data_IF_913661391752
#
_entry.id   IF_913661391752
#
_cell.length_a   1.000
_cell.length_b   1.000
_cell.length_c   1.000
_cell.angle_alpha   90.00
_cell.angle_beta   90.00
_cell.angle_gamma   90.00
#
_symmetry.space_group_name_H-M   'P 1'
#
loop_
_entity.id
_entity.type
_entity.pdbx_description
1 polymer ?
#
# COMPACT_ATOMS: atom_id res chain seq x y z
N UNK A 1 -11.52 19.72 -1.32
CA UNK A 1 -12.51 19.83 -2.04
C UNK A 1 -12.50 18.53 -3.38
N UNK A 2 -12.82 17.60 -3.66
CA UNK A 2 -12.52 16.73 -4.76
C UNK A 2 -13.83 16.50 -4.94
N UNK A 3 -14.08 17.01 -6.57
CA UNK A 3 -15.63 16.43 -6.94
C UNK A 3 -15.32 15.09 -8.01
N UNK A 4 -16.10 13.99 -8.10
CA UNK A 4 -15.85 12.85 -8.52
C UNK A 4 -17.09 12.32 -8.97
N UNK A 5 -16.90 11.93 -10.18
CA UNK A 5 -17.98 11.14 -11.24
C UNK A 5 -18.20 9.63 -10.92
N UNK A 6 -19.00 9.07 -10.24
CA UNK A 6 -18.95 7.75 -10.26
C UNK A 6 -20.14 7.35 -10.98
N UNK A 7 -19.84 5.89 -11.63
CA UNK A 7 -20.78 5.19 -12.16
C UNK A 7 -21.97 5.22 -11.37
N UNK A 8 -23.48 4.92 -12.09
CA UNK A 8 -24.56 5.25 -11.60
C UNK A 8 -24.88 4.16 -10.36
N UNK A 9 -24.17 2.61 -11.03
CA UNK A 9 -24.12 1.62 -9.96
C UNK A 9 -23.80 1.69 -9.32
N UNK A 10 -22.59 2.19 -8.62
CA UNK A 10 -21.69 2.86 -7.37
C UNK A 10 -21.83 3.87 -6.14
N UNK A 11 -22.91 4.69 -7.29
CA UNK A 11 -23.74 5.75 -6.20
C UNK A 11 -25.33 5.06 -5.58
N UNK A 12 -25.88 4.47 -6.42
CA UNK A 12 -27.54 3.39 -5.95
C UNK A 12 -26.60 2.67 -4.60
N UNK A 13 -25.40 1.75 -5.15
CA UNK A 13 -24.90 0.75 -3.41
C UNK A 13 -24.13 2.43 -2.36
N UNK A 14 -23.91 3.00 -2.48
CA UNK A 14 -23.54 4.29 -1.71
C UNK A 14 -24.75 4.81 -0.94
N UNK A 15 -25.79 5.18 -1.98
CA UNK A 15 -27.15 5.43 -1.15
C UNK A 15 -27.61 4.80 -0.73
N UNK A 16 -27.79 3.29 -0.84
CA UNK A 16 -28.51 2.39 -0.05
C UNK A 16 -28.11 2.22 1.20
N UNK A 17 -26.29 1.85 1.69
CA UNK A 17 -25.62 1.90 2.12
C UNK A 17 -25.68 3.03 3.82
N UNK A 18 -25.86 4.33 3.00
CA UNK A 18 -26.21 5.27 3.65
C UNK A 18 -27.43 5.20 4.43
N UNK A 19 -28.48 4.96 3.71
CA UNK A 19 -29.81 4.89 4.44
C UNK A 19 -29.83 3.62 5.02
N UNK A 20 -28.96 2.71 5.04
CA UNK A 20 -29.12 1.36 6.14
C UNK A 20 -28.75 2.19 7.35
N UNK A 21 -27.39 2.84 7.40
CA UNK A 21 -26.82 2.99 8.18
C UNK A 21 -26.93 4.26 9.37
N UNK A 22 -28.03 5.09 9.06
CA UNK A 22 -27.59 6.66 8.98
C UNK A 22 -26.89 7.46 8.88
N UNK A 23 -26.49 6.89 7.81
CA UNK A 23 -24.42 8.21 7.76
C UNK A 23 -24.80 8.53 6.03
N UNK A 24 -24.13 9.60 5.77
CA UNK A 24 -23.77 10.31 4.42
C UNK A 24 -23.20 9.11 2.96
N UNK A 25 -23.58 9.90 1.94
CA UNK A 25 -22.70 8.60 1.50
C UNK A 25 -20.98 9.45 1.16
N UNK A 26 -21.16 10.95 0.96
CA UNK A 26 -19.86 11.38 1.53
C UNK A 26 -18.91 10.70 2.55
N UNK A 27 -19.77 10.08 3.67
CA UNK A 27 -18.72 9.28 4.54
C UNK A 27 -18.33 7.79 4.31
N UNK A 28 -18.90 7.04 3.56
CA UNK A 28 -18.48 5.79 2.95
C UNK A 28 -17.76 5.84 1.60
N UNK A 29 -17.98 7.01 0.65
CA UNK A 29 -16.84 7.29 -0.28
C UNK A 29 -15.60 7.41 -0.01
N UNK A 30 -15.56 8.22 0.87
CA UNK A 30 -14.10 8.49 1.87
C UNK A 30 -13.64 7.51 2.40
N UNK A 31 -14.55 6.70 3.27
CA UNK A 31 -13.67 5.52 3.73
C UNK A 31 -13.66 4.77 2.73
N UNK A 32 -13.88 4.72 1.89
CA UNK A 32 -13.65 3.31 0.68
C UNK A 32 -12.53 4.04 0.04
N UNK A 33 -12.46 4.94 -0.14
CA UNK A 33 -10.50 5.72 -0.59
C UNK A 33 -9.80 5.79 0.20
N UNK A 34 -10.10 5.51 1.71
CA UNK A 34 -8.65 5.54 2.54
C UNK A 34 -8.29 4.70 2.59
N UNK A 35 -9.20 3.36 2.86
CA UNK A 35 -8.69 2.07 2.86
C UNK A 35 -8.13 1.52 1.23
N UNK A 36 -8.39 2.23 0.35
CA UNK A 36 -8.11 1.87 -0.93
C UNK A 36 -6.06 2.57 -1.37
N UNK A 37 -6.19 3.69 -0.76
CA UNK A 37 -5.06 4.17 -0.86
C UNK A 37 -3.86 3.33 -0.01
N UNK A 38 -4.31 2.76 0.71
CA UNK A 38 -2.84 1.71 1.61
C UNK A 38 -2.69 0.72 0.34
N UNK A 39 -3.54 -0.08 0.26
CA UNK A 39 -3.78 -0.79 -0.80
C UNK A 39 -2.49 -1.12 -1.91
N UNK A 40 -3.21 1.01 -2.56
CA UNK A 40 -2.35 0.98 -3.77
C UNK A 40 -1.07 1.60 -3.70
N UNK A 41 -0.61 2.17 -2.23
CA UNK A 41 0.81 2.62 -2.12
C UNK A 41 1.55 1.60 -1.65
N UNK A 42 1.26 0.74 -1.10
CA UNK A 42 2.06 -0.65 -0.80
C UNK A 42 2.45 -1.45 -1.92
N UNK A 43 0.89 -1.66 -2.84
CA UNK A 43 1.58 -2.22 -4.30
C UNK A 43 3.00 -0.76 -4.84
N UNK A 44 2.62 0.08 -5.13
CA UNK A 44 3.83 1.14 -5.43
C UNK A 44 4.59 1.14 -5.39
N UNK A 45 4.87 0.87 -3.74
CA UNK A 45 6.50 0.65 -3.56
C UNK A 45 6.91 -0.66 -4.06
N UNK A 46 6.15 -1.79 -3.72
CA UNK A 46 6.60 -2.71 -4.02
C UNK A 46 6.99 -3.07 -5.82
N UNK A 47 6.11 -2.22 -6.66
CA UNK A 47 6.59 -2.28 -7.87
C UNK A 47 8.05 -1.13 -7.96
N UNK A 48 8.38 -0.73 -7.19
CA UNK A 48 9.32 0.33 -7.27
C UNK A 48 10.77 -0.48 -6.91
N UNK A 49 10.19 -1.20 -5.79
CA UNK A 49 11.57 -2.22 -5.32
C UNK A 49 11.78 -3.11 -6.57
N UNK A 50 10.84 -3.70 -7.19
CA UNK A 50 11.16 -4.68 -8.31
C UNK A 50 11.70 -3.68 -9.28
N UNK A 51 11.43 -2.65 -9.42
CA UNK A 51 12.29 -1.71 -10.89
C UNK A 51 13.81 -2.02 -10.40
N UNK A 52 13.61 -1.52 -9.15
CA UNK A 52 15.04 -0.94 -8.87
C UNK A 52 16.46 -2.74 -8.83
N UNK A 53 15.48 -3.89 -8.38
CA UNK A 53 16.10 -5.32 -8.56
C UNK A 53 16.28 -4.88 -9.45
N UNK A 54 15.62 -4.96 -10.87
CA UNK A 54 15.60 -4.94 -11.98
C UNK A 54 17.17 -4.47 -12.94
N UNK A 55 17.14 -3.14 -12.73
CA UNK A 55 18.17 -2.54 -12.98
C UNK A 55 19.59 -2.62 -12.24
N UNK A 56 19.64 -3.29 -10.96
CA UNK A 56 20.99 -3.66 -10.38
C UNK A 56 20.97 -2.46 -9.19
N UNK A 57 20.07 -2.06 -9.10
CA UNK A 57 19.98 -0.40 -8.01
C UNK A 57 20.24 -0.81 -6.45
N UNK A 58 19.29 -2.13 -6.41
CA UNK A 58 18.82 -2.49 -5.28
C UNK A 58 19.85 -3.82 -4.67
N UNK A 59 20.23 -4.12 -3.69
CA UNK A 59 21.06 -5.37 -3.24
C UNK A 59 20.09 -6.30 -2.52
N UNK A 60 20.82 -7.49 -2.55
CA UNK A 60 19.66 -8.78 -2.70
C UNK A 60 20.24 -9.99 -1.44
N UNK A 61 19.92 -10.34 0.00
CA UNK A 61 20.36 -11.26 0.33
C UNK A 61 19.53 -12.33 0.33
N UNK A 62 20.51 -13.82 0.58
CA UNK A 62 19.95 -14.57 0.46
C UNK A 62 18.78 -14.98 1.91
N UNK A 63 18.24 -15.89 1.62
CA UNK A 63 17.21 -15.85 2.75
C UNK A 63 17.73 -16.84 4.01
N UNK A 64 19.00 -17.31 3.82
CA UNK A 64 19.22 -18.19 5.21
C UNK A 64 20.20 -16.73 5.82
N UNK A 65 20.73 -15.65 4.77
CA UNK A 65 21.72 -14.94 5.28
C UNK A 65 20.50 -13.53 6.24
N UNK A 66 19.36 -13.83 5.89
CA UNK A 66 17.96 -13.02 6.51
C UNK A 66 17.68 -13.42 7.64
N UNK A 67 17.31 -14.50 7.51
CA UNK A 67 16.92 -15.09 8.77
C UNK A 67 17.76 -15.49 9.67
N UNK A 68 19.32 -15.48 9.64
CA UNK A 68 19.71 -15.38 10.46
C UNK A 68 20.14 -13.94 11.40
N UNK A 69 19.62 -12.68 10.48
CA UNK A 69 19.95 -11.52 11.20
C UNK A 69 18.91 -11.05 11.73
N UNK A 70 17.34 -11.96 11.50
CA UNK A 70 16.19 -11.47 12.21
C UNK A 70 16.41 -11.96 13.73
N UNK A 71 16.67 -13.24 13.86
CA UNK A 71 17.19 -13.90 15.51
C UNK A 71 18.22 -13.03 16.56
N UNK A 72 18.82 -12.44 15.55
CA UNK A 72 19.62 -11.24 16.76
C UNK A 72 18.78 -9.94 17.13
N UNK A 73 18.55 -9.64 18.35
CA UNK A 73 17.91 -8.00 18.35
C UNK A 73 18.83 -7.28 18.16
N UNK A 74 19.44 -6.32 17.59
CA UNK A 74 20.53 -5.32 17.43
C UNK A 74 21.00 -4.78 15.94
N UNK A 75 19.91 -4.51 15.10
CA UNK A 75 20.30 -3.12 14.40
C UNK A 75 21.41 -3.47 13.59
N UNK A 76 21.71 -4.16 12.46
CA UNK A 76 23.12 -4.08 11.62
C UNK A 76 22.28 -3.14 10.45
N UNK A 77 23.00 -1.91 10.26
CA UNK A 77 22.68 -1.28 9.34
C UNK A 77 23.64 -1.81 8.03
N UNK A 78 23.32 -1.80 7.13
CA UNK A 78 24.08 -2.30 5.81
C UNK A 78 24.94 -1.98 5.37
N UNK A 79 25.98 -2.61 6.11
CA UNK A 79 27.73 -1.99 5.41
C UNK A 79 27.68 -2.00 3.75
N UNK A 80 27.53 -0.81 3.50
CA UNK A 80 28.46 -0.59 1.99
C UNK A 80 28.91 -1.85 1.62
N UNK A 81 28.93 -2.32 0.88
CA UNK A 81 30.43 -3.27 0.45
C UNK A 81 29.70 -3.52 -1.15
N UNK A 82 30.05 -2.32 -1.56
CA UNK A 82 30.81 -2.48 -3.21
C UNK A 82 31.62 -1.25 -3.44
N UNK A 83 32.79 -1.90 -3.95
CA UNK A 83 33.98 -0.85 -4.64
C UNK A 83 35.04 -0.40 -3.32
#
# INVERSE_FOLDING_TARGET
MIVLRLPKQIEQRLKALARRTGRSETFYARQAIIRHLDDLEDRHLADMVVRRLRTGEEATVSLDILEAGLEEPGCAKPQKARC
#
